data_IF_725030138205
#
_entry.id   IF_725030138205
#
_cell.length_a   1.000
_cell.length_b   1.000
_cell.length_c   1.000
_cell.angle_alpha   90.00
_cell.angle_beta   90.00
_cell.angle_gamma   90.00
#
_symmetry.space_group_name_H-M   'P 1'
#
loop_
_entity.id
_entity.type
_entity.pdbx_description
1 polymer ?
#
# COMPACT_ATOMS: atom_id res chain seq x y z
N UNK A 1 -8.88 -37.71 31.43
CA UNK A 1 -8.13 -36.60 31.55
C UNK A 1 -7.05 -36.50 30.44
N UNK A 2 -5.73 -37.86 30.57
CA UNK A 2 -4.70 -38.43 29.96
C UNK A 2 -5.00 -38.38 28.34
N UNK A 3 -5.95 -38.60 27.77
CA UNK A 3 -6.73 -38.73 26.14
C UNK A 3 -6.76 -37.41 25.96
N UNK A 4 -7.24 -36.43 26.77
CA UNK A 4 -7.68 -35.47 26.30
C UNK A 4 -6.35 -34.63 26.05
N UNK A 5 -5.77 -34.53 27.17
CA UNK A 5 -3.70 -33.77 27.19
C UNK A 5 -2.96 -34.68 26.06
N UNK A 6 -3.23 -35.34 25.59
CA UNK A 6 -2.83 -35.89 24.57
C UNK A 6 -3.09 -35.25 23.37
N UNK A 7 -4.55 -35.23 23.06
CA UNK A 7 -5.32 -34.78 22.07
C UNK A 7 -5.03 -33.41 21.81
N UNK A 8 -4.73 -32.27 22.84
CA UNK A 8 -4.66 -31.04 22.42
C UNK A 8 -3.29 -31.06 22.63
N UNK A 9 -2.33 -31.87 22.78
CA UNK A 9 -0.63 -31.46 22.48
C UNK A 9 -0.55 -31.78 21.22
N UNK A 10 -0.91 -33.25 20.69
CA UNK A 10 -1.03 -33.11 19.08
C UNK A 10 -2.01 -32.25 18.22
N UNK A 11 -2.71 -31.62 18.82
CA UNK A 11 -3.33 -30.40 18.09
C UNK A 11 -2.46 -29.25 17.63
N UNK A 12 -2.46 -28.52 19.30
CA UNK A 12 -1.09 -27.39 19.30
C UNK A 12 0.50 -27.74 18.50
N UNK A 13 0.69 -29.11 18.51
CA UNK A 13 1.71 -29.19 17.47
C UNK A 13 1.77 -29.39 15.80
N UNK A 14 0.31 -29.86 15.36
CA UNK A 14 -0.15 -30.15 14.05
C UNK A 14 -0.22 -28.84 13.80
N UNK A 15 -0.48 -27.66 14.50
CA UNK A 15 -1.31 -26.47 14.29
C UNK A 15 0.54 -25.48 14.27
N UNK A 16 1.20 -25.79 15.32
CA UNK A 16 2.53 -25.00 14.87
C UNK A 16 4.09 -25.48 13.76
N UNK A 17 3.49 -26.88 13.46
CA UNK A 17 3.84 -27.45 12.21
C UNK A 17 3.12 -26.69 10.90
N UNK A 18 2.00 -26.59 10.90
CA UNK A 18 1.58 -25.85 9.65
C UNK A 18 1.53 -24.73 9.76
N UNK A 19 2.00 -23.91 10.68
CA UNK A 19 2.27 -22.29 11.01
C UNK A 19 3.48 -22.25 10.25
N UNK A 20 4.66 -22.86 10.75
CA UNK A 20 5.65 -22.99 10.66
C UNK A 20 6.25 -22.71 9.26
N UNK A 21 5.09 -24.28 8.53
CA UNK A 21 5.60 -24.54 7.17
C UNK A 21 4.91 -23.44 6.11
N UNK A 22 3.87 -23.21 6.34
CA UNK A 22 2.95 -21.91 5.76
C UNK A 22 4.08 -20.51 5.80
N UNK A 23 4.61 -20.57 7.17
CA UNK A 23 5.70 -19.19 7.33
C UNK A 23 7.20 -19.81 6.41
N UNK A 24 7.76 -20.77 6.27
CA UNK A 24 8.76 -20.97 5.14
C UNK A 24 8.19 -20.78 3.61
N UNK A 25 7.14 -21.62 3.76
CA UNK A 25 6.45 -21.29 2.04
C UNK A 25 6.02 -19.57 1.47
N UNK A 26 5.83 -18.98 2.68
CA UNK A 26 5.52 -17.29 2.40
C UNK A 26 6.51 -16.83 2.25
N UNK A 27 7.97 -17.53 3.14
CA UNK A 27 9.26 -16.99 3.02
C UNK A 27 10.36 -16.64 1.79
N UNK A 28 10.05 -18.15 1.29
CA UNK A 28 10.59 -18.35 -0.09
C UNK A 28 10.53 -18.80 -1.34
N UNK A 29 8.73 -17.71 -0.87
CA UNK A 29 8.14 -17.40 -2.30
C UNK A 29 8.76 -16.09 -3.07
N UNK A 30 9.95 -16.09 -3.19
CA UNK A 30 10.72 -14.60 -3.49
C UNK A 30 9.90 -14.04 -4.95
N UNK A 31 8.80 -14.75 -6.09
CA UNK A 31 8.42 -14.33 -6.88
C UNK A 31 7.49 -13.00 -7.00
N UNK A 32 7.11 -12.53 -7.88
CA UNK A 32 6.20 -11.06 -7.68
C UNK A 32 5.17 -11.49 -8.11
N UNK A 33 4.04 -10.86 -7.73
CA UNK A 33 2.31 -10.39 -8.07
C UNK A 33 2.35 -10.09 -9.05
N UNK A 34 1.86 -10.22 -10.19
CA UNK A 34 1.21 -9.54 -11.52
C UNK A 34 0.08 -9.18 -11.68
N UNK A 35 -0.75 -7.76 -11.26
CA UNK A 35 -2.16 -7.34 -10.74
C UNK A 35 -2.33 -6.32 -11.88
N UNK A 36 -3.75 -6.64 -12.24
CA UNK A 36 -4.76 -5.45 -13.00
C UNK A 36 -5.13 -4.79 -11.72
N UNK A 37 -4.56 -3.28 -11.31
CA UNK A 37 -5.44 -2.90 -10.43
C UNK A 37 -6.58 -2.45 -10.39
N UNK A 38 -7.38 -2.71 -9.11
CA UNK A 38 -8.83 -2.02 -8.82
C UNK A 38 -8.84 -0.56 -8.18
N UNK A 39 -7.70 -0.06 -7.86
CA UNK A 39 -7.44 1.32 -7.54
C UNK A 39 -7.59 2.28 -8.53
N UNK A 40 -6.30 1.89 -8.99
CA UNK A 40 -5.41 2.95 -10.14
C UNK A 40 -6.22 2.52 -11.31
N UNK A 41 -6.46 3.78 -12.06
CA UNK A 41 -6.51 4.03 -13.32
C UNK A 41 -6.03 4.99 -14.21
N UNK A 42 -5.78 4.98 -15.70
CA UNK A 42 -4.71 6.27 -16.24
C UNK A 42 -5.72 7.23 -16.73
N UNK A 43 -5.23 7.98 -17.22
CA UNK A 43 -6.16 9.37 -17.40
C UNK A 43 -7.06 9.09 -18.52
N UNK A 44 -7.02 8.12 -19.31
CA UNK A 44 -8.37 7.55 -20.18
C UNK A 44 -8.99 6.85 -19.63
N UNK A 45 -9.05 6.15 -18.08
CA UNK A 45 -9.93 5.65 -17.38
C UNK A 45 -9.67 4.05 -17.64
N UNK A 46 -8.54 4.02 -18.35
CA UNK A 46 -7.86 1.94 -18.75
C UNK A 46 -7.71 2.04 -17.29
N UNK A 47 -7.40 0.32 -17.45
CA UNK A 47 -7.04 0.52 -16.11
C UNK A 47 -5.17 -0.01 -16.00
N UNK A 48 -4.72 0.25 -15.09
CA UNK A 48 -3.29 0.11 -14.52
C UNK A 48 -3.36 -0.78 -13.78
N UNK A 49 -1.76 -2.10 -14.39
CA UNK A 49 -1.32 -3.21 -13.88
C UNK A 49 0.24 -2.97 -13.01
N UNK A 50 0.09 -3.73 -11.67
CA UNK A 50 1.21 -3.68 -11.71
C UNK A 50 2.02 -5.09 -11.23
N UNK A 51 3.30 -5.24 -11.47
CA UNK A 51 4.07 -6.70 -10.70
C UNK A 51 4.46 -5.55 -9.26
N UNK A 52 4.29 -6.45 -7.98
CA UNK A 52 4.95 -5.86 -6.98
C UNK A 52 5.61 -7.11 -6.58
N UNK A 53 6.63 -6.62 -5.63
CA UNK A 53 7.55 -7.82 -5.15
C UNK A 53 8.09 -7.19 -3.84
N UNK A 54 7.92 -8.06 -2.81
CA UNK A 54 8.08 -7.69 -1.15
C UNK A 54 9.75 -8.60 -0.65
N UNK A 55 10.46 -7.44 -0.18
CA UNK A 55 11.54 -7.66 0.21
C UNK A 55 11.81 -7.57 2.03
N UNK A 56 11.53 -8.29 2.45
CA UNK A 56 11.67 -9.00 4.12
C UNK A 56 13.41 -8.44 4.39
N UNK A 57 13.27 -7.66 5.30
CA UNK A 57 14.86 -7.72 6.16
C UNK A 57 14.40 -7.61 7.72
N UNK A 58 15.66 -7.64 8.61
CA UNK A 58 15.77 -7.39 10.00
C UNK A 58 15.23 -5.69 10.40
N UNK A 59 15.97 -4.80 9.68
CA UNK A 59 15.72 -3.46 10.23
C UNK A 59 14.85 -2.54 9.27
N UNK A 60 14.45 -3.04 7.96
CA UNK A 60 13.86 -2.63 6.86
C UNK A 60 13.13 -3.74 6.18
N UNK A 61 12.05 -2.92 5.45
CA UNK A 61 11.18 -4.12 4.56
C UNK A 61 11.08 -3.35 3.12
N UNK A 62 11.44 -3.98 2.26
CA UNK A 62 11.21 -2.98 0.84
C UNK A 62 10.33 -3.76 0.08
N UNK A 63 9.21 -2.84 -0.61
CA UNK A 63 8.28 -2.97 -1.57
C UNK A 63 8.67 -2.18 -2.52
N UNK A 64 8.90 -3.29 -3.59
CA UNK A 64 9.06 -2.53 -5.01
C UNK A 64 7.92 -2.80 -6.36
N UNK A 65 7.95 -1.96 -7.02
CA UNK A 65 6.44 -2.24 -8.05
C UNK A 65 7.34 -1.31 -9.34
N UNK A 66 6.31 -2.80 -10.63
CA UNK A 66 6.57 -2.11 -11.83
C UNK A 66 5.05 -1.66 -12.00
N UNK A 67 4.93 -0.51 -12.46
CA UNK A 67 3.40 0.31 -12.53
C UNK A 67 3.68 0.19 -14.10
N UNK A 68 2.88 0.02 -14.61
CA UNK A 68 2.28 0.05 -16.43
C UNK A 68 0.65 0.86 -16.53
N UNK A 69 0.90 2.17 -17.16
CA UNK A 69 -0.39 2.88 -17.46
C UNK A 69 -1.03 3.19 -18.63
N UNK A 70 0.05 1.85 -19.89
CA UNK A 70 0.01 1.47 -21.27
C UNK A 70 -0.50 0.17 -21.42
N UNK A 71 -1.19 -0.58 -20.29
CA UNK A 71 -1.91 -1.62 -20.74
C UNK A 71 -0.89 -2.87 -20.35
N UNK A 72 -1.11 -4.06 -20.27
CA UNK A 72 -0.61 -5.11 -19.75
C UNK A 72 1.25 -5.72 -19.83
N UNK A 73 0.93 -5.77 -21.59
CA UNK A 73 2.34 -5.52 -22.11
C UNK A 73 3.25 -4.22 -23.35
N UNK A 74 3.57 -3.21 -22.31
CA UNK A 74 4.13 -1.89 -22.76
C UNK A 74 5.24 -2.67 -22.93
N UNK A 75 5.91 -1.74 -23.96
CA UNK A 75 7.69 -1.23 -23.81
C UNK A 75 8.64 -1.28 -22.68
N UNK A 76 9.05 -2.23 -22.06
CA UNK A 76 10.44 -2.45 -20.93
C UNK A 76 10.26 -0.86 -20.57
N UNK A 77 10.65 0.63 -21.26
CA UNK A 77 10.45 1.96 -21.33
C UNK A 77 9.75 2.60 -20.37
N UNK A 78 7.97 2.21 -20.87
CA UNK A 78 7.13 2.18 -20.36
C UNK A 78 6.83 2.03 -18.90
N UNK A 79 7.49 1.39 -18.32
CA UNK A 79 6.97 0.94 -16.84
C UNK A 79 7.73 1.80 -15.70
N UNK A 80 6.72 1.98 -15.15
CA UNK A 80 7.49 3.27 -13.85
C UNK A 80 8.07 2.01 -12.68
N UNK A 81 9.26 1.91 -12.36
CA UNK A 81 9.98 1.02 -11.55
C UNK A 81 10.59 1.93 -9.92
N UNK A 82 9.46 1.60 -9.13
CA UNK A 82 9.45 2.35 -7.62
C UNK A 82 9.61 1.15 -6.72
N UNK A 83 9.78 1.97 -5.52
CA UNK A 83 10.10 1.26 -4.30
C UNK A 83 9.41 2.35 -3.10
N UNK A 84 9.27 1.49 -2.23
CA UNK A 84 8.96 2.14 -0.87
C UNK A 84 9.53 1.36 0.63
N UNK A 85 10.56 2.07 0.73
CA UNK A 85 11.57 1.28 2.03
C UNK A 85 10.76 1.75 3.27
N UNK A 86 10.64 0.93 3.86
CA UNK A 86 9.67 1.17 5.64
C UNK A 86 11.42 0.61 6.63
N UNK A 87 11.24 1.68 7.29
CA UNK A 87 12.53 1.43 8.19
C UNK A 87 11.89 1.04 9.76
N UNK A 88 12.20 -0.12 10.06
CA UNK A 88 11.14 -0.57 11.32
C UNK A 88 12.02 -0.04 12.30
N UNK A 89 12.83 0.57 12.29
CA UNK A 89 13.88 0.48 13.49
C UNK A 89 13.69 1.98 14.30
N UNK A 90 12.68 2.74 13.16
CA UNK A 90 11.82 4.13 14.24
C UNK A 90 10.16 3.63 14.70
N UNK A 91 9.99 4.39 15.31
CA UNK A 91 8.35 4.38 16.13
C UNK A 91 8.06 5.74 15.99
N UNK A 92 7.45 6.65 15.49
CA UNK A 92 6.15 5.23 14.40
C UNK A 92 7.47 5.18 13.37
N UNK A 93 7.23 4.01 12.68
CA UNK A 93 8.16 3.78 11.00
C UNK A 93 8.16 5.03 10.18
N UNK A 94 9.60 4.26 9.44
CA UNK A 94 9.25 5.91 8.13
C UNK A 94 9.14 5.24 7.22
N UNK A 95 9.22 5.59 5.78
CA UNK A 95 9.18 5.11 4.85
C UNK A 95 9.60 6.24 3.61
N UNK A 96 10.59 5.44 3.15
CA UNK A 96 11.34 6.22 2.15
C UNK A 96 11.12 5.96 0.64
N UNK A 97 10.83 7.04 -0.39
CA UNK A 97 10.39 6.27 -1.71
C UNK A 97 11.28 6.78 -2.29
N UNK A 98 11.29 5.70 -3.61
CA UNK A 98 12.52 5.74 -4.81
C UNK A 98 12.14 5.66 -6.09
N UNK A 99 12.06 6.07 -6.88
CA UNK A 99 11.95 5.71 -8.47
C UNK A 99 12.74 5.47 -9.16
N UNK A 100 13.10 4.52 -10.08
CA UNK A 100 14.27 3.77 -10.51
C UNK A 100 14.26 3.19 -12.30
N UNK A 101 15.03 3.73 -13.08
CA UNK A 101 15.08 3.12 -14.17
C UNK A 101 14.23 2.10 -14.28
N UNK A 102 13.17 1.47 -15.42
CA UNK A 102 12.66 0.44 -15.86
C UNK A 102 13.74 -0.81 -15.58
N UNK A 103 13.25 -1.66 -15.22
CA UNK A 103 14.12 -3.03 -14.82
C UNK A 103 13.30 -4.38 -13.91
N UNK A 104 13.92 -5.39 -13.74
CA UNK A 104 13.54 -6.09 -13.17
C UNK A 104 13.30 -6.08 -11.31
N UNK A 105 12.28 -6.66 -11.19
CA UNK A 105 12.00 -6.46 -9.41
C UNK A 105 12.76 -6.80 -8.88
N UNK A 106 14.46 -6.22 -8.76
CA UNK A 106 15.47 -6.62 -7.55
C UNK A 106 15.73 -5.65 -6.96
N UNK A 107 16.23 -6.23 -5.22
CA UNK A 107 16.75 -4.81 -4.52
C UNK A 107 18.21 -5.18 -4.14
N UNK A 108 19.03 -4.24 -3.96
CA UNK A 108 20.24 -4.15 -3.87
C UNK A 108 20.78 -2.66 -3.19
N UNK A 109 21.54 -2.31 -2.90
CA UNK A 109 21.94 -0.85 -1.72
C UNK A 109 22.51 -0.39 -3.03
N UNK A 110 23.06 -0.86 -4.06
CA UNK A 110 23.50 0.11 -5.05
C UNK A 110 22.30 0.77 -6.38
N UNK A 111 21.00 -0.27 -6.03
CA UNK A 111 19.87 1.00 -6.89
C UNK A 111 19.90 2.15 -6.19
N UNK A 112 20.05 2.66 -5.12
CA UNK A 112 20.05 3.74 -4.16
C UNK A 112 21.15 4.95 -5.15
N UNK A 113 21.87 4.58 -5.72
CA UNK A 113 22.60 5.56 -6.91
C UNK A 113 22.12 5.82 -8.30
N UNK A 114 20.94 4.66 -8.46
CA UNK A 114 20.47 4.97 -10.28
C UNK A 114 18.92 5.35 -9.78
N UNK A 115 18.66 5.87 -9.03
CA UNK A 115 17.63 7.31 -8.47
C UNK A 115 17.53 7.86 -9.98
N UNK A 116 16.09 7.62 -10.37
CA UNK A 116 15.85 8.95 -11.13
C UNK A 116 14.56 10.23 -10.72
N UNK A 117 14.62 10.93 -11.37
CA UNK A 117 13.41 12.17 -11.00
C UNK A 117 12.22 11.46 -11.21
N UNK A 118 11.14 11.59 -10.05
CA UNK A 118 9.68 11.05 -10.10
C UNK A 118 9.31 11.35 -11.42
N UNK A 119 8.14 10.32 -12.25
CA UNK A 119 7.17 10.33 -13.35
C UNK A 119 6.18 10.24 -12.70
N UNK A 120 6.11 9.56 -12.05
CA UNK A 120 4.57 9.37 -11.27
C UNK A 120 4.69 9.95 -10.33
N UNK A 121 3.00 10.30 -9.97
CA UNK A 121 2.13 10.47 -8.69
C UNK A 121 1.78 9.66 -7.60
N UNK A 122 2.76 8.59 -8.36
CA UNK A 122 2.26 7.71 -7.07
C UNK A 122 2.77 7.65 -5.08
N UNK A 123 3.16 8.68 -5.14
CA UNK A 123 3.47 9.27 -3.61
C UNK A 123 2.70 9.67 -3.12
N UNK A 124 1.47 10.76 -4.03
CA UNK A 124 0.45 11.31 -3.25
C UNK A 124 -0.03 10.82 -2.34
N UNK A 125 -0.34 9.45 -3.34
CA UNK A 125 -1.34 8.77 -2.68
C UNK A 125 -0.80 7.41 -1.66
N UNK A 126 0.65 7.53 -1.26
CA UNK A 126 1.20 6.21 -0.76
C UNK A 126 2.66 7.39 -0.13
N UNK A 127 2.35 8.82 0.56
CA UNK A 127 2.73 9.51 1.79
C UNK A 127 2.92 8.74 3.00
N UNK A 128 2.25 7.59 3.13
CA UNK A 128 2.43 7.36 4.34
C UNK A 128 2.95 5.41 4.48
N UNK A 129 3.30 5.31 3.14
CA UNK A 129 4.30 4.05 3.14
C UNK A 129 3.04 3.05 1.96
N UNK A 130 3.72 1.71 1.86
CA UNK A 130 2.80 0.65 1.12
C UNK A 130 1.33 0.50 1.77
N UNK A 131 0.28 0.21 0.92
CA UNK A 131 -1.28 0.24 0.90
C UNK A 131 -1.41 -0.94 0.81
N UNK A 132 -2.50 -1.38 0.85
CA UNK A 132 -3.31 -2.97 0.35
C UNK A 132 -3.04 -3.13 -0.73
N UNK A 133 -2.63 -3.96 -1.06
CA UNK A 133 -2.93 -4.20 -2.92
C UNK A 133 -4.12 -5.27 -2.86
N UNK A 134 -4.93 -4.01 -3.52
CA UNK A 134 -6.07 -4.54 -4.58
C UNK A 134 -5.97 -4.97 -5.97
N UNK A 135 -6.18 -6.07 -6.05
CA UNK A 135 -5.94 -6.95 -7.58
C UNK A 135 -7.65 -7.07 -7.75
N UNK A 136 -8.11 -6.76 -9.17
CA UNK A 136 -9.32 -6.50 -9.58
C UNK A 136 -9.73 -8.31 -9.91
N UNK A 137 -10.51 -8.28 -8.62
CA UNK A 137 -10.79 -9.60 -8.42
C UNK A 137 -11.09 -11.08 -9.51
N UNK A 138 -11.81 -10.43 -10.66
CA UNK A 138 -12.74 -10.58 -11.71
C UNK A 138 -12.33 -10.25 -12.80
N UNK A 139 -10.23 -10.37 -12.70
CA UNK A 139 -9.81 -9.81 -13.79
C UNK A 139 -9.49 -10.75 -15.13
N UNK A 140 -10.15 -10.89 -16.43
CA UNK A 140 -9.33 -11.36 -17.03
C UNK A 140 -8.49 -11.27 -17.79
N UNK A 141 -7.73 -10.08 -17.46
CA UNK A 141 -6.38 -9.74 -17.85
C UNK A 141 -5.16 -10.22 -17.38
N UNK A 142 -5.45 -10.08 -15.91
CA UNK A 142 -4.55 -10.98 -14.78
C UNK A 142 -5.42 -11.75 -13.98
N UNK A 143 -5.62 -12.77 -14.13
CA UNK A 143 -6.34 -13.35 -13.06
C UNK A 143 -5.46 -14.26 -12.20
N UNK A 144 -5.87 -13.66 -10.56
CA UNK A 144 -5.00 -14.21 -9.54
C UNK A 144 -5.12 -15.77 -9.38
N UNK A 145 -4.33 -16.88 -9.40
CA UNK A 145 -4.15 -18.14 -8.88
C UNK A 145 -4.73 -17.95 -7.07
N UNK A 146 -5.13 -18.89 -6.65
CA UNK A 146 -5.41 -19.07 -5.53
C UNK A 146 -4.15 -19.17 -4.55
N UNK A 147 -2.90 -19.42 -4.93
CA UNK A 147 -1.86 -19.09 -4.00
C UNK A 147 -1.70 -17.06 -4.25
N UNK A 148 -1.75 -16.21 -5.43
CA UNK A 148 -1.41 -15.31 -5.41
C UNK A 148 -2.84 -14.53 -4.65
N UNK A 149 -3.93 -15.03 -4.21
CA UNK A 149 -4.96 -13.91 -3.77
C UNK A 149 -4.88 -14.93 -2.01
N UNK A 150 -3.89 -15.81 -1.36
CA UNK A 150 -3.41 -15.65 -0.16
C UNK A 150 -2.45 -15.09 -0.06
N UNK A 151 -1.40 -14.85 -0.68
CA UNK A 151 -0.33 -14.06 -0.69
C UNK A 151 -0.26 -12.75 -0.68
N UNK A 152 -1.09 -12.36 -1.23
CA UNK A 152 -1.37 -11.27 -1.43
C UNK A 152 -2.56 -10.86 -0.24
N UNK A 153 -2.99 -11.41 -0.10
CA UNK A 153 -3.88 -11.57 2.01
C UNK A 153 -3.17 -11.24 2.98
N UNK A 154 -2.12 -11.98 2.93
CA UNK A 154 -0.86 -12.20 3.73
C UNK A 154 0.13 -10.53 3.83
N UNK A 155 0.46 -10.28 2.21
CA UNK A 155 0.96 -9.22 2.11
C UNK A 155 0.31 -7.72 2.30
N UNK A 156 -1.08 -7.73 2.51
CA UNK A 156 -2.06 -6.84 2.71
C UNK A 156 -1.85 -6.98 4.82
N UNK A 157 -2.19 -8.13 4.96
CA UNK A 157 -1.72 -8.64 6.62
C UNK A 157 -0.44 -7.89 7.32
N UNK A 158 0.97 -7.56 6.67
CA UNK A 158 2.12 -7.30 6.45
C UNK A 158 1.80 -5.92 6.54
N UNK A 159 1.35 -5.38 5.92
CA UNK A 159 1.21 -3.62 5.24
C UNK A 159 1.01 -3.43 6.96
N UNK A 160 -0.50 -3.58 6.80
CA UNK A 160 -1.50 -3.40 8.11
C UNK A 160 -0.73 -3.37 9.25
N UNK A 161 0.17 -4.22 9.85
CA UNK A 161 0.82 -4.35 10.72
C UNK A 161 1.92 -3.73 11.07
N UNK A 162 2.26 -2.57 9.70
CA UNK A 162 3.31 -1.38 10.31
C UNK A 162 3.07 -0.48 10.95
N UNK A 163 1.41 0.03 11.04
CA UNK A 163 0.76 0.75 11.89
C UNK A 163 0.64 2.36 11.12
N UNK A 164 0.80 3.08 12.39
CA UNK A 164 1.48 4.16 11.37
C UNK A 164 2.75 4.79 10.96
N UNK A 165 3.00 4.84 9.79
CA UNK A 165 4.14 4.89 8.91
C UNK A 165 4.25 6.32 8.71
N UNK A 166 5.40 7.43 8.83
CA UNK A 166 5.78 8.58 8.21
C UNK A 166 6.29 8.47 7.41
N UNK A 167 6.36 9.61 6.07
CA UNK A 167 7.37 9.78 5.08
C UNK A 167 8.53 10.12 6.00
N UNK A 168 9.84 10.46 5.16
CA UNK A 168 10.66 10.84 5.61
C UNK A 168 10.80 12.26 5.71
N UNK A 169 11.30 13.15 6.26
CA UNK A 169 11.14 15.20 6.23
C UNK A 169 12.33 15.54 5.28
N UNK A 170 13.01 14.75 4.74
CA UNK A 170 14.04 15.27 3.67
C UNK A 170 13.31 15.51 2.40
N UNK A 171 12.42 14.44 2.28
CA UNK A 171 11.63 14.46 1.06
C UNK A 171 10.75 15.94 0.82
N UNK A 172 10.69 16.84 1.78
CA UNK A 172 9.85 17.99 2.05
C UNK A 172 10.76 18.98 1.49
N UNK A 173 12.31 18.87 1.74
CA UNK A 173 12.84 19.52 0.92
C UNK A 173 13.27 19.63 0.05
N UNK A 174 13.29 18.04 -0.50
CA UNK A 174 13.62 18.09 -1.97
C UNK A 174 12.40 18.28 -2.86
N UNK A 175 11.23 18.27 -2.41
CA UNK A 175 10.06 17.92 -2.87
C UNK A 175 10.24 19.76 -3.68
N UNK A 176 10.70 20.80 -3.38
CA UNK A 176 10.97 22.19 -3.75
C UNK A 176 11.51 22.14 -4.86
N UNK A 177 12.42 21.06 -5.37
CA UNK A 177 13.26 21.32 -6.13
C UNK A 177 13.12 20.18 -7.39
N UNK A 178 11.58 19.74 -7.39
CA UNK A 178 11.06 18.74 -8.02
C UNK A 178 10.10 18.86 -9.31
N UNK A 179 9.86 18.61 -10.54
CA UNK A 179 9.21 18.54 -11.86
C UNK A 179 8.20 18.01 -11.22
N UNK A 180 8.12 16.98 -10.25
CA UNK A 180 7.07 16.14 -10.25
C UNK A 180 7.06 16.35 -8.87
N UNK A 181 6.32 16.61 -8.17
CA UNK A 181 6.37 16.85 -6.60
C UNK A 181 5.74 15.34 -6.08
N UNK A 182 6.25 14.90 -4.80
CA UNK A 182 6.26 13.96 -3.73
C UNK A 182 4.63 14.24 -3.58
N UNK A 183 4.36 15.59 -3.08
CA UNK A 183 3.03 15.87 -2.57
C UNK A 183 2.91 17.78 -2.72
N UNK A 184 1.41 17.79 -2.96
CA UNK A 184 1.18 19.29 -3.33
C UNK A 184 1.14 19.49 -1.84
N UNK A 185 1.70 20.99 -1.68
CA UNK A 185 1.48 22.26 -0.28
C UNK A 185 0.96 23.11 -0.51
N UNK A 186 0.48 24.10 0.94
CA UNK A 186 -0.81 24.25 0.90
C UNK A 186 -2.41 24.12 0.23
N UNK A 187 -3.21 24.78 0.84
CA UNK A 187 -4.63 24.85 0.64
C UNK A 187 -4.78 24.63 -1.00
N UNK A 188 -5.49 24.13 -1.17
CA UNK A 188 -6.64 23.03 -0.73
C UNK A 188 -6.41 21.69 -0.62
N UNK A 189 -5.01 21.44 -0.86
CA UNK A 189 -4.39 19.97 -1.06
C UNK A 189 -3.83 19.35 0.47
N UNK A 190 -3.52 20.31 1.27
CA UNK A 190 -3.14 20.00 2.63
C UNK A 190 -4.46 20.20 3.70
N UNK A 191 -5.78 20.02 3.33
CA UNK A 191 -6.87 19.87 3.77
C UNK A 191 -7.52 18.93 4.24
N UNK A 192 -7.69 18.92 5.59
CA UNK A 192 -8.04 17.74 6.44
C UNK A 192 -8.91 17.28 6.28
N UNK A 193 -9.22 15.74 6.58
CA UNK A 193 -10.79 15.06 6.41
C UNK A 193 -10.70 14.88 7.92
N UNK A 194 -12.14 15.97 8.15
CA UNK A 194 -12.52 15.65 9.67
C UNK A 194 -13.61 14.93 9.83
N UNK A 195 -14.28 14.14 9.17
CA UNK A 195 -15.65 13.09 9.30
C UNK A 195 -15.09 12.59 10.27
N UNK A 196 -16.73 12.40 10.77
CA UNK A 196 -16.27 11.74 12.47
C UNK A 196 -16.12 10.33 12.30
N UNK A 197 -16.19 9.48 11.64
CA UNK A 197 -15.79 8.13 11.62
C UNK A 197 -14.61 7.65 10.77
N UNK A 198 -14.01 9.04 10.26
CA UNK A 198 -12.74 8.70 9.28
C UNK A 198 -11.85 9.13 10.41
N UNK A 199 -12.02 10.04 11.15
CA UNK A 199 -10.88 10.40 12.09
C UNK A 199 -10.54 9.66 13.38
N UNK A 200 -11.48 8.55 13.27
CA UNK A 200 -11.29 7.56 14.66
C UNK A 200 -9.79 6.63 13.93
N UNK A 201 -9.74 6.70 13.18
CA UNK A 201 -8.69 5.61 12.27
C UNK A 201 -7.43 6.90 11.68
N UNK A 202 -7.86 7.76 11.42
CA UNK A 202 -7.27 8.87 10.15
C UNK A 202 -6.74 9.48 10.95
N UNK A 203 -6.15 9.48 12.22
CA UNK A 203 -5.68 10.63 13.04
C UNK A 203 -4.01 10.43 13.54
N UNK A 204 -3.46 11.46 13.72
CA UNK A 204 -1.78 11.48 14.11
C UNK A 204 -1.20 10.11 15.39
N UNK A 205 -2.02 10.36 16.36
CA UNK A 205 -1.79 9.67 17.44
C UNK A 205 -2.88 8.69 17.85
N UNK A 206 -2.42 7.38 18.59
CA UNK A 206 -2.83 6.45 19.16
C UNK A 206 -2.64 5.31 18.59
N UNK A 207 -2.93 3.82 19.10
CA UNK A 207 -3.01 2.52 18.90
C UNK A 207 -3.45 2.11 17.34
N UNK A 208 -4.76 3.19 16.85
CA UNK A 208 -4.96 2.64 15.31
C UNK A 208 -5.13 3.93 14.62
N UNK A 209 -3.77 4.43 14.50
CA UNK A 209 -3.91 6.00 14.43
C UNK A 209 -2.75 5.23 12.60
N UNK A 210 -3.37 5.69 11.84
CA UNK A 210 -3.13 5.86 10.15
C UNK A 210 -2.52 6.93 9.74
N UNK A 211 -2.46 8.19 10.36
CA UNK A 211 -1.84 9.20 9.79
C UNK A 211 -3.42 9.97 8.87
N UNK A 212 -3.47 11.51 9.09
CA UNK A 212 -4.18 12.35 8.84
C UNK A 212 -4.46 12.05 7.12
N UNK A 213 -6.18 11.80 6.64
CA UNK A 213 -6.43 12.20 5.17
C UNK A 213 -6.46 13.72 4.89
N UNK A 214 -5.67 13.68 4.55
CA UNK A 214 -5.70 15.12 2.81
C UNK A 214 -6.50 14.71 1.60
N UNK A 215 -6.72 16.52 1.42
CA UNK A 215 -7.46 16.79 -0.01
C UNK A 215 -6.52 16.17 -0.78
N UNK A 216 -5.35 16.24 -1.09
CA UNK A 216 -4.83 15.57 -2.24
C UNK A 216 -4.66 14.16 -2.56
N UNK A 217 -5.41 13.43 -1.50
CA UNK A 217 -5.73 12.13 -1.38
C UNK A 217 -7.28 11.78 -2.01
N UNK A 218 -7.69 12.95 -2.26
CA UNK A 218 -9.46 12.97 -2.98
C UNK A 218 -9.98 11.60 -3.60
N UNK A 219 -9.01 11.56 -4.73
CA UNK A 219 -9.21 10.24 -5.76
C UNK A 219 -9.02 8.60 -4.98
N UNK A 220 -8.38 8.88 -4.07
CA UNK A 220 -8.50 7.50 -3.47
C UNK A 220 -9.50 7.34 -2.39
N UNK A 221 -9.35 8.64 -1.63
CA UNK A 221 -10.72 8.74 -0.44
C UNK A 221 -12.29 7.81 -1.01
N UNK A 222 -12.39 8.80 -2.47
CA UNK A 222 -13.90 8.49 -3.34
C UNK A 222 -13.80 6.88 -3.59
N UNK A 223 -12.92 6.51 -4.22
CA UNK A 223 -12.40 5.62 -4.81
C UNK A 223 -12.93 4.31 -3.39
N UNK A 224 -12.43 4.35 -2.57
CA UNK A 224 -12.25 3.31 -0.90
C UNK A 224 -13.45 3.50 -0.42
N UNK A 225 -14.23 4.66 -0.95
CA UNK A 225 -15.86 4.58 -0.05
C UNK A 225 -16.71 4.16 -0.61
N UNK A 226 -16.62 4.07 -2.31
CA UNK A 226 -17.26 4.00 -2.93
C UNK A 226 -17.11 2.20 -3.38
N UNK A 227 -16.13 1.58 -3.19
CA UNK A 227 -15.79 0.18 -3.35
C UNK A 227 -16.11 -0.43 -2.04
N UNK A 228 -16.58 0.43 -1.08
CA UNK A 228 -16.90 -0.29 0.43
C UNK A 228 -15.40 -0.36 1.27
N UNK A 229 -14.65 -0.40 0.67
CA UNK A 229 -13.55 -0.80 1.68
C UNK A 229 -13.16 0.56 2.59
N UNK A 230 -13.99 1.93 3.06
CA UNK A 230 -13.86 2.56 4.11
C UNK A 230 -15.15 3.44 3.98
N UNK A 231 -15.69 3.09 5.19
CA UNK A 231 -14.99 2.70 6.75
C UNK A 231 -14.82 0.95 6.29
N UNK A 232 -13.91 1.02 7.58
CA UNK A 232 -14.12 -1.02 7.62
C UNK A 232 -15.20 -1.19 8.46
N UNK A 233 -15.02 -2.92 8.14
CA UNK A 233 -16.41 -3.28 8.59
C UNK A 233 -16.66 -2.95 10.14
N UNK A 234 -17.95 -2.54 10.74
CA UNK A 234 -18.24 -2.00 11.79
C UNK A 234 -18.31 -0.87 12.42
N UNK A 235 -18.12 -0.02 11.39
CA UNK A 235 -18.02 1.33 10.86
C UNK A 235 -19.24 1.94 9.40
N UNK A 236 -19.72 2.63 9.87
CA UNK A 236 -20.88 3.19 9.23
C UNK A 236 -20.86 4.53 9.34
N UNK A 237 -21.00 5.55 7.71
CA UNK A 237 -21.51 6.42 7.43
C UNK A 237 -22.72 6.96 7.85
N UNK A 238 -22.88 8.11 8.99
CA UNK A 238 -24.16 9.02 9.07
C UNK A 238 -24.81 9.55 7.76
N UNK A 239 -26.10 9.96 7.85
CA UNK A 239 -25.98 10.83 6.78
C UNK A 239 -25.49 12.48 6.26
N UNK A 240 -25.06 12.91 8.03
CA UNK A 240 -24.24 13.38 7.62
C UNK A 240 -23.32 13.55 7.49
N UNK A 241 -22.41 12.49 8.12
CA UNK A 241 -21.24 12.61 7.95
C UNK A 241 -20.93 12.28 6.23
N UNK A 242 -21.88 11.53 5.39
CA UNK A 242 -22.12 11.48 4.24
C UNK A 242 -21.98 12.74 3.31
N UNK A 243 -22.55 13.60 3.63
CA UNK A 243 -22.93 14.93 3.58
C UNK A 243 -21.19 15.71 3.52
N UNK A 244 -20.70 15.94 4.99
CA UNK A 244 -19.52 16.00 5.26
C UNK A 244 -18.24 15.33 3.91
N UNK A 245 -18.23 14.38 3.94
CA UNK A 245 -17.33 13.59 3.02
C UNK A 245 -17.47 14.11 1.55
N UNK A 246 -18.54 14.23 1.04
CA UNK A 246 -18.68 14.58 -0.23
C UNK A 246 -18.73 16.24 -0.39
N UNK A 247 -18.82 17.30 0.79
CA UNK A 247 -18.61 18.39 0.41
C UNK A 247 -16.90 18.57 0.84
N UNK A 248 -16.05 17.22 1.04
CA UNK A 248 -15.08 17.64 1.44
C UNK A 248 -14.20 17.03 -0.26
N UNK A 249 -15.10 16.15 -0.38
CA UNK A 249 -14.28 15.20 -1.92
C UNK A 249 -14.63 16.55 -2.90
N UNK A 250 -15.57 17.42 -3.12
CA UNK A 250 -16.25 18.01 -4.50
C UNK A 250 -15.74 19.47 -4.10
N UNK A 251 -16.10 19.99 -2.74
CA UNK A 251 -15.21 21.46 -2.37
C UNK A 251 -16.79 22.28 -2.52
N UNK A 252 -17.62 21.87 -1.98
CA UNK A 252 -19.08 22.96 -2.40
C UNK A 252 -19.87 22.61 -0.60
#
# INVERSE_FOLDING_TARGET
MKKFAQLAIALTMALALLSAGLWLWVQTNTTGIFIESEESKNPQLESVFNEIRWFPGADRDVWMMNQSHFGRKPPPEKWDRIAIVIDKTKSPKVAYFYQFKPGPLEWNEDLLKQQIPYRASCFLCHNNGPRAIRPMTESSSAPLTLREKIKTAWWNLRIKTYGRVRYDAAEDREDAHREVPFRFRGPPHEDELRVGVCVKCHQNEGLFARGTLQRQQRGTIQHMVEAGHMPPPGFALSQKERSELQDFLHGF
#
